data_IF_297284132248
#
_entry.id   IF_297284132248
#
_cell.length_a   1.000
_cell.length_b   1.000
_cell.length_c   1.000
_cell.angle_alpha   90.00
_cell.angle_beta   90.00
_cell.angle_gamma   90.00
#
_symmetry.space_group_name_H-M   'P 1'
#
loop_
_entity.id
_entity.type
_entity.pdbx_description
1 polymer ?
#
# COMPACT_ATOMS: atom_id res chain seq x y z
N UNK A 1 3.67 5.88 33.63
CA UNK A 1 4.11 5.09 32.36
C UNK A 1 4.03 6.81 31.17
N UNK A 2 2.99 8.07 31.16
CA UNK A 2 3.19 9.00 30.57
C UNK A 2 4.65 9.35 30.45
N UNK A 3 5.69 9.48 31.53
CA UNK A 3 6.60 9.98 31.31
C UNK A 3 7.80 9.14 31.45
N UNK A 4 8.11 8.31 30.95
CA UNK A 4 8.83 6.91 30.38
C UNK A 4 8.80 7.07 29.31
N UNK A 5 7.25 6.95 28.57
CA UNK A 5 6.91 7.52 26.91
C UNK A 5 7.26 8.55 26.93
N UNK A 6 7.89 9.58 27.25
CA UNK A 6 7.84 11.06 26.41
C UNK A 6 9.52 10.97 26.40
N UNK A 7 9.90 10.62 27.71
CA UNK A 7 11.40 10.56 28.15
C UNK A 7 12.06 9.69 26.62
N UNK A 8 11.62 8.41 26.57
CA UNK A 8 12.30 7.45 25.28
C UNK A 8 11.48 8.18 24.03
N UNK A 9 11.28 9.03 23.59
CA UNK A 9 10.84 9.86 22.23
C UNK A 9 11.75 10.43 21.65
N UNK A 10 11.87 11.70 23.13
CA UNK A 10 13.20 12.65 22.94
C UNK A 10 14.28 11.76 23.17
N UNK A 11 14.29 10.78 23.60
CA UNK A 11 16.07 10.08 23.17
C UNK A 11 15.84 9.68 21.86
N UNK A 12 14.57 8.99 21.60
CA UNK A 12 14.72 8.46 20.28
C UNK A 12 15.14 9.79 19.08
N UNK A 13 13.82 10.98 19.07
CA UNK A 13 14.32 12.27 18.50
C UNK A 13 16.13 12.49 18.09
N UNK A 14 16.52 13.03 19.91
CA UNK A 14 17.74 13.45 19.68
C UNK A 14 18.68 11.71 19.31
N UNK A 15 18.34 10.20 18.94
CA UNK A 15 19.16 9.93 18.66
C UNK A 15 19.34 9.49 17.30
N UNK A 16 18.36 10.09 16.37
CA UNK A 16 17.36 9.84 15.21
C UNK A 16 18.46 10.94 14.21
N UNK A 17 18.65 11.88 14.85
CA UNK A 17 19.88 12.62 13.83
C UNK A 17 21.32 11.71 13.61
N UNK A 18 21.60 11.00 14.40
CA UNK A 18 23.03 10.11 14.43
C UNK A 18 22.78 8.79 13.53
N UNK A 19 21.48 8.28 13.80
CA UNK A 19 20.92 7.26 13.31
C UNK A 19 20.66 7.14 11.72
N UNK A 20 19.97 8.62 11.09
CA UNK A 20 19.43 8.46 10.12
C UNK A 20 20.61 8.75 9.26
N UNK A 21 21.51 9.12 9.08
CA UNK A 21 22.55 9.13 8.23
C UNK A 21 23.11 8.06 7.95
N UNK A 22 23.33 7.29 9.15
CA UNK A 22 23.91 5.48 9.28
C UNK A 22 23.37 4.77 8.12
N UNK A 23 21.76 4.70 8.36
CA UNK A 23 20.65 4.17 8.03
C UNK A 23 20.90 4.26 6.54
N UNK A 24 20.65 5.76 5.52
CA UNK A 24 20.87 6.21 4.58
C UNK A 24 22.43 5.92 3.68
N UNK A 25 23.36 5.46 4.39
CA UNK A 25 24.68 5.51 3.70
C UNK A 25 24.79 3.86 3.66
N UNK A 26 24.91 3.21 4.65
CA UNK A 26 24.95 1.63 4.98
C UNK A 26 23.77 1.14 4.41
N UNK A 27 22.14 0.93 4.93
CA UNK A 27 21.08 0.54 4.79
C UNK A 27 20.46 0.41 3.20
N UNK A 28 20.12 2.00 3.67
CA UNK A 28 19.35 2.47 1.98
C UNK A 28 20.00 1.99 0.78
N UNK A 29 21.46 2.66 0.52
CA UNK A 29 22.52 2.18 -0.42
C UNK A 29 22.43 0.74 -0.84
N UNK A 30 22.39 -0.08 0.17
CA UNK A 30 22.08 -1.61 0.35
C UNK A 30 20.74 -2.21 -0.81
N UNK A 31 19.65 -1.60 -0.54
CA UNK A 31 18.60 -1.82 -1.12
C UNK A 31 18.10 -0.47 -2.26
N UNK A 32 19.23 0.04 -2.91
CA UNK A 32 19.09 0.64 -4.10
C UNK A 32 18.20 0.11 -4.99
N UNK A 33 18.77 -0.86 -5.68
CA UNK A 33 18.52 -1.15 -6.74
C UNK A 33 16.65 -2.03 -6.91
N UNK A 34 16.45 -2.57 -5.72
CA UNK A 34 15.52 -3.02 -4.97
C UNK A 34 13.96 -1.74 -5.30
N UNK A 35 14.40 -0.61 -4.58
CA UNK A 35 13.90 0.35 -5.02
C UNK A 35 13.64 0.78 -6.39
N UNK A 36 14.48 0.89 -7.20
CA UNK A 36 14.04 1.33 -8.57
C UNK A 36 13.78 0.74 -9.13
N UNK A 37 13.67 -0.59 -9.08
CA UNK A 37 12.61 -1.95 -9.19
C UNK A 37 11.20 -1.86 -8.98
N UNK A 38 11.13 -1.16 -8.55
CA UNK A 38 9.64 -0.39 -7.28
C UNK A 38 9.45 0.37 -8.29
N UNK A 39 10.07 1.25 -8.37
CA UNK A 39 9.57 2.49 -8.63
C UNK A 39 9.23 1.98 -10.52
N UNK A 40 10.10 1.48 -10.93
CA UNK A 40 9.85 0.87 -12.55
C UNK A 40 8.78 -0.08 -12.34
N UNK A 41 8.70 -1.00 -11.67
CA UNK A 41 7.34 -1.84 -12.47
C UNK A 41 5.93 -1.13 -11.57
N UNK A 42 6.17 0.00 -10.10
CA UNK A 42 5.00 0.18 -9.66
C UNK A 42 4.55 1.49 -10.08
N UNK A 43 4.99 1.96 -10.80
CA UNK A 43 4.39 3.81 -11.28
C UNK A 43 4.04 2.95 -13.04
N UNK A 44 2.70 3.92 -12.96
CA UNK A 44 1.88 3.64 -14.23
C UNK A 44 0.86 5.52 -14.44
N UNK A 45 0.96 5.57 -15.78
CA UNK A 45 0.64 6.95 -15.76
C UNK A 45 -1.11 6.98 -16.35
N UNK A 46 -1.34 7.67 -15.34
CA UNK A 46 -2.78 7.64 -15.62
C UNK A 46 -3.40 9.48 -16.19
N UNK A 47 -4.02 8.98 -16.93
CA UNK A 47 -4.93 10.28 -18.21
C UNK A 47 -5.28 11.42 -17.04
N UNK A 48 -4.41 12.89 -17.60
CA UNK A 48 -5.19 13.60 -16.70
C UNK A 48 -4.51 13.83 -15.59
N UNK A 49 -3.73 13.00 -14.58
CA UNK A 49 -2.77 12.71 -13.45
C UNK A 49 -1.38 13.11 -13.88
N UNK A 50 -1.26 12.15 -14.65
CA UNK A 50 0.47 11.95 -14.94
C UNK A 50 1.00 10.46 -14.24
N UNK A 51 2.48 10.03 -13.98
CA UNK A 51 3.14 9.02 -13.72
C UNK A 51 2.18 9.03 -11.82
N UNK A 52 1.52 8.18 -11.39
CA UNK A 52 1.05 7.57 -10.21
C UNK A 52 1.63 6.30 -9.74
N UNK A 53 2.04 5.96 -8.30
CA UNK A 53 1.99 4.74 -7.95
C UNK A 53 0.84 3.50 -8.27
N UNK A 54 0.67 2.71 -9.12
CA UNK A 54 -0.06 1.40 -9.25
C UNK A 54 -0.57 0.91 -7.76
N UNK A 55 -0.59 1.19 -6.48
CA UNK A 55 -1.49 1.04 -5.73
C UNK A 55 -2.03 1.99 -5.04
N UNK A 56 -1.74 3.41 -5.79
CA UNK A 56 -2.79 4.49 -5.29
C UNK A 56 -3.92 4.33 -5.86
N UNK A 57 -4.13 3.56 -6.99
CA UNK A 57 -5.55 3.45 -7.75
C UNK A 57 -6.77 2.35 -7.03
N UNK A 58 -5.86 1.98 -5.68
CA UNK A 58 -6.71 1.31 -5.07
C UNK A 58 -7.44 -0.27 -5.79
N UNK A 59 -6.71 -0.56 -6.42
CA UNK A 59 -6.77 -1.41 -7.36
C UNK A 59 -6.31 -3.18 -7.26
N UNK A 60 -7.77 -3.58 -6.25
CA UNK A 60 -7.89 -4.73 -5.54
C UNK A 60 -7.75 -5.78 -6.57
N UNK A 61 -7.95 -6.15 -7.73
CA UNK A 61 -7.56 -6.91 -8.44
C UNK A 61 -6.39 -6.75 -8.89
N UNK A 62 -5.45 -5.85 -8.90
CA UNK A 62 -3.84 -6.57 -9.22
C UNK A 62 -3.24 -6.82 -8.13
N UNK A 63 -3.65 -5.48 -6.98
CA UNK A 63 -2.40 -5.42 -5.99
C UNK A 63 -3.16 -6.43 -4.35
N UNK A 64 -4.14 -6.93 -4.37
CA UNK A 64 -4.93 -6.77 -3.40
C UNK A 64 -4.55 -8.42 -2.40
N UNK A 65 -4.70 -8.52 -1.14
CA UNK A 65 -4.27 -9.59 -0.31
C UNK A 65 -4.80 -10.42 -0.43
N UNK A 66 -4.10 -11.74 -1.04
CA UNK A 66 -4.94 -12.97 -1.30
C UNK A 66 -5.62 -13.48 0.03
N UNK A 67 -5.31 -13.09 1.07
CA UNK A 67 -5.80 -13.82 2.40
C UNK A 67 -7.44 -13.02 2.71
N UNK A 68 -7.22 -11.87 2.05
CA UNK A 68 -8.80 -10.92 2.42
C UNK A 68 -9.29 -11.15 0.81
N UNK A 69 -8.99 -11.77 -0.44
CA UNK A 69 -9.56 -11.48 -1.80
C UNK A 69 -9.71 -13.22 -1.72
N UNK A 70 -9.36 -14.17 -0.96
CA UNK A 70 -9.61 -15.82 -1.20
C UNK A 70 -10.87 -16.01 -1.64
N UNK A 71 -12.04 -15.83 -1.20
CA UNK A 71 -12.97 -16.22 -1.48
C UNK A 71 -14.07 -15.99 -2.70
N UNK A 72 -12.96 -14.71 -3.38
CA UNK A 72 -13.66 -13.67 -4.24
C UNK A 72 -12.78 -14.08 -6.16
N UNK A 73 -11.40 -14.79 -5.87
CA UNK A 73 -10.72 -15.12 -7.43
C UNK A 73 -10.57 -16.04 -7.77
N UNK A 74 -11.03 -16.68 -8.78
CA UNK A 74 -10.41 -18.04 -9.42
C UNK A 74 -8.65 -18.32 -9.52
N UNK A 75 -8.18 -18.84 -9.06
CA UNK A 75 -6.85 -19.40 -8.72
C UNK A 75 -5.79 -19.07 -10.21
N UNK A 76 -6.57 -18.57 -11.38
CA UNK A 76 -5.72 -18.66 -12.81
C UNK A 76 -5.50 -16.82 -13.17
N UNK A 77 -5.90 -15.79 -12.08
CA UNK A 77 -5.87 -14.58 -12.07
C UNK A 77 -5.12 -14.21 -11.37
N UNK A 78 -4.46 -14.74 -10.02
CA UNK A 78 -3.43 -13.86 -9.17
C UNK A 78 -1.66 -13.63 -9.85
N UNK A 79 -1.94 -12.51 -10.37
CA UNK A 79 -0.73 -11.57 -10.88
C UNK A 79 0.18 -12.52 -10.14
N UNK A 80 1.07 -13.11 -10.90
CA UNK A 80 2.64 -14.07 -10.65
C UNK A 80 3.58 -12.90 -10.47
N UNK A 81 2.97 -12.00 -10.66
CA UNK A 81 4.09 -10.25 -10.42
C UNK A 81 4.36 -10.21 -8.64
N UNK A 82 5.43 -9.82 -8.19
CA UNK A 82 5.63 -9.71 -6.83
C UNK A 82 4.72 -8.76 -5.74
N UNK A 83 4.27 -8.04 -6.50
CA UNK A 83 3.51 -7.09 -5.45
C UNK A 83 2.38 -6.66 -5.06
N UNK A 84 2.07 -8.24 -4.26
CA UNK A 84 0.69 -7.99 -3.80
C UNK A 84 0.68 -7.64 -2.40
N UNK A 85 -0.39 -6.97 -1.81
CA UNK A 85 -0.30 -5.96 -0.45
C UNK A 85 -0.23 -7.49 0.32
N UNK A 86 0.17 -6.72 2.05
CA UNK A 86 0.37 -7.36 2.96
C UNK A 86 -0.94 -7.00 4.14
N UNK A 87 -1.51 -7.58 4.82
CA UNK A 87 -2.30 -7.25 5.96
C UNK A 87 -3.76 -6.43 5.58
N UNK A 88 -4.22 -6.31 4.26
CA UNK A 88 -5.49 -5.77 3.83
C UNK A 88 -5.64 -4.63 3.33
N UNK A 89 -4.14 -3.80 3.50
CA UNK A 89 -3.99 -2.37 3.59
C UNK A 89 -4.83 -1.55 2.20
N UNK A 90 -4.75 -2.23 1.13
CA UNK A 90 -5.41 -2.10 -0.08
C UNK A 90 -6.74 -2.09 0.36
N UNK A 91 -7.95 -2.91 0.67
CA UNK A 91 -8.94 -3.16 0.92
C UNK A 91 -9.39 -1.90 1.45
N UNK A 92 -8.87 -2.14 2.90
CA UNK A 92 -8.87 -0.82 4.20
C UNK A 92 -8.88 0.37 3.19
N UNK A 93 -7.86 0.69 2.47
CA UNK A 93 -7.70 1.90 2.00
C UNK A 93 -8.96 2.10 0.94
N UNK A 94 -9.17 0.59 0.22
CA UNK A 94 -10.32 1.35 -0.43
C UNK A 94 -11.91 1.51 -0.08
N UNK A 95 -12.00 1.11 0.81
CA UNK A 95 -13.56 0.89 1.76
C UNK A 95 -13.12 2.49 2.68
N UNK A 96 -12.00 3.08 3.21
CA UNK A 96 -11.96 4.41 3.37
C UNK A 96 -12.43 5.53 2.78
N UNK A 97 -11.12 5.17 1.63
CA UNK A 97 -11.78 6.60 0.07
C UNK A 97 -13.16 6.32 0.10
N UNK A 98 -14.03 5.05 -0.11
CA UNK A 98 -15.12 4.94 -0.47
C UNK A 98 -16.30 5.55 0.24
N UNK A 99 -15.80 5.54 1.72
CA UNK A 99 -16.47 6.14 2.88
C UNK A 99 -16.33 7.64 3.00
N UNK A 100 -15.16 8.35 2.91
CA UNK A 100 -14.61 9.90 2.55
C UNK A 100 -15.25 10.16 1.67
N UNK A 101 -15.36 9.71 0.35
CA UNK A 101 -15.49 10.17 -1.16
C UNK A 101 -16.95 9.58 -1.37
N UNK A 102 -18.35 9.98 -1.07
CA UNK A 102 -19.51 8.98 -2.04
C UNK A 102 -19.59 8.98 -3.05
N UNK A 103 -19.66 10.49 -3.92
CA UNK A 103 -19.70 10.78 -4.87
C UNK A 103 -18.16 10.29 -6.22
N UNK A 104 -17.66 9.48 -5.74
CA UNK A 104 -16.28 9.30 -6.54
C UNK A 104 -16.92 7.93 -7.19
N UNK A 105 -16.60 7.67 -8.61
CA UNK A 105 -17.32 6.64 -9.39
C UNK A 105 -16.15 5.26 -9.06
N UNK A 106 -16.30 4.42 -8.75
CA UNK A 106 -15.63 2.98 -8.50
C UNK A 106 -15.32 2.71 -9.79
N UNK A 107 -13.90 2.05 -10.11
CA UNK A 107 -13.74 0.78 -11.06
C UNK A 107 -14.94 -0.35 -11.21
N UNK A 108 -15.33 -1.18 -11.99
CA UNK A 108 -16.31 -1.84 -11.81
C UNK A 108 -15.76 -3.01 -11.26
N UNK A 109 -14.31 -3.49 -11.03
CA UNK A 109 -13.48 -4.50 -10.50
C UNK A 109 -13.45 -4.26 -9.16
N UNK A 110 -13.82 -3.22 -8.61
CA UNK A 110 -14.04 -2.81 -6.86
C UNK A 110 -15.02 -3.00 -6.68
N UNK A 111 -16.37 -2.70 -7.39
CA UNK A 111 -17.48 -2.80 -7.10
C UNK A 111 -18.26 -3.66 -6.65
N UNK A 112 -17.82 -4.86 -7.78
CA UNK A 112 -18.04 -6.30 -7.60
C UNK A 112 -17.14 -7.33 -5.90
N UNK A 113 -16.13 -6.19 -6.04
CA UNK A 113 -15.28 -6.49 -4.10
C UNK A 113 -16.25 -5.74 -3.21
N UNK A 114 -16.54 -4.94 -3.21
CA UNK A 114 -17.80 -4.19 -2.27
C UNK A 114 -19.02 -4.42 -1.95
N UNK A 115 -19.50 -5.28 -3.06
CA UNK A 115 -20.99 -5.90 -3.01
C UNK A 115 -21.04 -7.45 -2.24
N UNK A 116 -19.65 -7.98 -2.53
CA UNK A 116 -19.41 -9.06 -2.14
C UNK A 116 -19.31 -9.10 -0.76
N UNK A 117 -18.57 -8.04 -0.19
CA UNK A 117 -18.76 -7.77 1.32
C UNK A 117 -19.54 -7.68 2.25
N UNK A 118 -20.49 -6.52 1.49
CA UNK A 118 -21.64 -6.25 1.93
C UNK A 118 -22.44 -7.24 2.42
N UNK A 119 -22.62 -8.55 1.21
CA UNK A 119 -23.70 -9.12 0.88
C UNK A 119 -22.86 -10.47 2.39
N UNK A 120 -21.93 -10.15 2.60
CA UNK A 120 -21.79 -11.20 4.03
C UNK A 120 -21.78 -10.74 5.34
#
# INVERSE_FOLDING_TARGET
MRLTALVVYFLEELLSAFVTPLILCFQLRRKSLQIIDFLRNFTVDVQGVGDVCSFAQLDVAKHGDLKWFAPIRPKSEASTDGGITIDGKLELSLMHFHHTNPNWQMPKQCEVYLEKIQER
#
